data_IF_227096698783
#
_entry.id   IF_227096698783
#
_cell.length_a   1.000
_cell.length_b   1.000
_cell.length_c   1.000
_cell.angle_alpha   90.00
_cell.angle_beta   90.00
_cell.angle_gamma   90.00
#
_symmetry.space_group_name_H-M   'P 1'
#
loop_
_entity.id
_entity.type
_entity.pdbx_description
1 polymer ?
#
# COMPACT_ATOMS: atom_id res chain seq x y z
N UNK A 1 0.53 9.47 6.03
CA UNK A 1 -0.39 10.19 7.08
C UNK A 1 0.93 10.59 8.59
N UNK A 2 0.11 11.79 8.94
CA UNK A 2 0.93 11.92 10.60
C UNK A 2 1.09 10.96 11.30
N UNK A 3 2.07 10.72 12.40
CA UNK A 3 2.08 9.35 12.97
C UNK A 3 0.76 9.91 14.22
N UNK A 4 -0.03 9.37 15.28
CA UNK A 4 -0.63 9.39 16.42
C UNK A 4 -0.46 8.48 17.36
N UNK A 5 -0.71 8.75 18.51
CA UNK A 5 -0.58 7.76 19.96
C UNK A 5 -2.50 7.88 20.32
N UNK A 6 -2.33 6.73 20.52
CA UNK A 6 -3.67 5.79 21.08
C UNK A 6 -3.20 5.58 22.64
N UNK A 7 -2.98 6.01 23.56
CA UNK A 7 -2.30 5.90 24.88
C UNK A 7 -1.11 5.36 24.90
N UNK A 8 -0.68 4.50 24.75
CA UNK A 8 1.10 4.13 24.64
C UNK A 8 0.98 3.27 23.67
N UNK A 9 -0.20 3.27 22.77
CA UNK A 9 0.46 2.80 20.85
C UNK A 9 0.61 3.81 20.35
N UNK A 10 1.64 3.71 19.37
CA UNK A 10 2.23 4.97 18.59
C UNK A 10 1.73 4.08 16.76
N UNK A 11 0.97 4.83 16.21
CA UNK A 11 0.84 4.30 14.97
C UNK A 11 1.23 5.59 13.92
N UNK A 12 2.02 5.01 13.04
CA UNK A 12 2.25 5.75 12.06
C UNK A 12 2.45 4.83 10.53
N UNK A 13 2.37 5.70 9.26
CA UNK A 13 2.69 4.83 8.00
C UNK A 13 3.56 5.51 7.36
N UNK A 14 4.19 4.70 6.15
CA UNK A 14 4.93 4.57 4.91
C UNK A 14 4.00 4.43 3.52
N UNK A 15 4.49 4.69 2.64
CA UNK A 15 4.26 4.40 1.41
C UNK A 15 5.30 3.74 0.52
N UNK A 16 4.25 2.79 -0.06
CA UNK A 16 5.20 2.29 -1.34
C UNK A 16 4.87 2.85 -2.85
N UNK A 17 3.43 3.10 -2.98
CA UNK A 17 3.14 4.02 -4.14
C UNK A 17 2.06 5.21 -3.63
N UNK A 18 1.76 6.33 -4.84
CA UNK A 18 0.80 7.11 -4.31
C UNK A 18 0.98 8.20 -5.45
N UNK A 19 -0.30 8.67 -6.04
CA UNK A 19 -0.64 9.23 -6.96
C UNK A 19 -1.74 8.98 -8.19
N UNK A 20 -2.15 9.68 -9.26
CA UNK A 20 -2.69 9.43 -10.26
C UNK A 20 -2.26 8.51 -10.58
N UNK A 21 -2.75 6.90 -10.96
CA UNK A 21 -2.57 6.12 -11.50
C UNK A 21 -3.13 4.59 -12.16
N UNK A 22 -4.42 5.25 -11.81
CA UNK A 22 -5.60 4.05 -11.87
C UNK A 22 -6.79 4.83 -12.60
N UNK A 23 -6.85 4.11 -13.92
CA UNK A 23 -8.27 4.70 -14.45
C UNK A 23 -9.33 4.51 -13.93
N UNK A 24 -10.52 5.57 -14.13
CA UNK A 24 -12.10 4.99 -13.17
C UNK A 24 -12.99 3.62 -13.91
N UNK A 25 -12.54 4.04 -15.26
CA UNK A 25 -13.27 2.67 -16.26
C UNK A 25 -12.58 1.48 -15.98
N UNK A 26 -11.22 1.07 -15.59
CA UNK A 26 -10.63 0.07 -15.06
C UNK A 26 -11.05 -0.52 -13.46
N UNK A 27 -11.14 0.44 -12.63
CA UNK A 27 -11.61 0.42 -11.57
C UNK A 27 -13.61 -0.07 -10.97
N UNK A 28 -13.84 0.39 -12.45
CA UNK A 28 -15.26 0.70 -12.06
C UNK A 28 -15.87 0.04 -13.42
N UNK A 29 -15.54 -1.22 -14.23
CA UNK A 29 -15.93 -1.50 -15.04
C UNK A 29 -17.01 -1.31 -15.90
N UNK A 30 -18.22 -1.58 -14.72
CA UNK A 30 -19.54 -2.09 -14.71
C UNK A 30 -20.16 -0.20 -14.97
N UNK A 31 -19.55 0.37 -14.54
CA UNK A 31 -20.03 1.97 -14.19
C UNK A 31 -20.61 2.55 -15.38
N UNK A 32 -21.44 3.63 -15.83
CA UNK A 32 -21.77 3.92 -16.77
C UNK A 32 -20.65 5.17 -16.97
N UNK A 33 -19.74 5.33 -17.95
CA UNK A 33 -18.92 6.34 -17.62
C UNK A 33 -18.96 8.08 -18.06
N UNK A 34 -20.11 8.27 -18.15
CA UNK A 34 -20.67 10.00 -17.88
C UNK A 34 -20.89 10.58 -16.40
N UNK A 35 -21.81 9.03 -15.94
CA UNK A 35 -22.33 9.12 -14.57
C UNK A 35 -20.93 9.27 -13.63
N UNK A 36 -19.93 8.60 -14.00
CA UNK A 36 -18.78 8.19 -12.98
C UNK A 36 -18.18 9.60 -12.87
N UNK A 37 -17.84 10.39 -14.52
CA UNK A 37 -16.88 11.42 -14.63
C UNK A 37 -18.03 12.58 -13.61
N UNK A 38 -18.95 12.52 -14.21
CA UNK A 38 -19.61 13.33 -13.03
C UNK A 38 -19.47 13.28 -11.53
N UNK A 39 -19.65 12.42 -11.23
CA UNK A 39 -19.20 11.97 -9.70
C UNK A 39 -17.70 12.82 -9.23
N UNK A 40 -17.05 11.95 -9.85
CA UNK A 40 -15.54 12.03 -9.90
C UNK A 40 -15.18 13.91 -10.06
N UNK A 41 -15.38 14.21 -10.71
CA UNK A 41 -15.06 15.90 -11.08
C UNK A 41 -15.87 16.72 -9.88
N UNK A 42 -16.36 16.06 -8.87
CA UNK A 42 -17.36 16.51 -7.27
C UNK A 42 -15.57 16.07 -6.49
N UNK A 43 -15.15 15.54 -6.42
CA UNK A 43 -14.34 14.75 -5.85
C UNK A 43 -12.73 15.46 -5.21
N UNK A 44 -12.38 15.68 -4.36
CA UNK A 44 -11.06 16.26 -4.10
C UNK A 44 -9.72 15.63 -4.84
N UNK A 45 -8.83 16.77 -5.44
CA UNK A 45 -7.53 16.24 -6.23
C UNK A 45 -6.99 15.17 -5.43
N UNK A 46 -7.02 14.84 -4.04
CA UNK A 46 -6.51 13.81 -3.33
C UNK A 46 -6.80 12.41 -3.54
N UNK A 47 -8.15 12.75 -4.73
CA UNK A 47 -9.10 11.41 -5.01
C UNK A 47 -8.88 11.27 -6.24
N UNK A 48 -9.08 12.12 -6.85
CA UNK A 48 -9.05 12.17 -8.30
C UNK A 48 -8.44 13.21 -9.18
N UNK A 49 -7.74 13.30 -9.54
CA UNK A 49 -6.90 13.72 -10.70
C UNK A 49 -7.33 14.17 -12.19
N UNK A 50 -8.48 15.02 -12.03
CA UNK A 50 -9.42 15.84 -13.28
C UNK A 50 -8.67 15.74 -14.67
N UNK A 51 -7.36 16.19 -14.23
CA UNK A 51 -6.51 16.71 -15.87
C UNK A 51 -6.13 15.29 -16.49
N UNK A 52 -5.61 14.35 -15.45
CA UNK A 52 -5.33 13.03 -16.13
C UNK A 52 -6.49 12.03 -16.10
N UNK A 53 -7.59 12.50 -15.47
CA UNK A 53 -8.83 11.37 -15.61
C UNK A 53 -8.39 9.90 -15.10
N UNK A 54 -7.56 10.36 -13.73
CA UNK A 54 -7.00 9.24 -12.93
C UNK A 54 -7.34 9.29 -11.88
N UNK A 55 -7.69 8.09 -10.63
CA UNK A 55 -8.29 8.13 -9.47
C UNK A 55 -6.49 8.35 -8.72
N UNK A 56 -6.47 9.16 -7.99
CA UNK A 56 -5.36 9.03 -6.97
C UNK A 56 -5.15 7.54 -6.36
N UNK A 57 -4.82 6.99 -5.49
CA UNK A 57 -4.23 5.32 -5.14
C UNK A 57 -3.13 5.22 -4.43
N UNK A 58 -3.17 5.49 -2.87
CA UNK A 58 -2.16 5.17 -1.93
C UNK A 58 -2.19 3.60 -1.62
N UNK A 59 -0.54 3.05 -1.87
CA UNK A 59 -0.48 1.49 -1.20
C UNK A 59 0.56 1.73 -0.17
N UNK A 60 -0.26 1.89 1.38
CA UNK A 60 0.83 2.17 2.22
C UNK A 60 1.13 1.29 3.51
N UNK A 61 1.47 0.97 3.78
CA UNK A 61 1.96 0.24 5.81
C UNK A 61 1.32 0.56 6.50
N UNK A 62 0.46 0.33 7.75
CA UNK A 62 0.68 0.91 8.89
C UNK A 62 1.87 0.53 10.13
N UNK A 63 2.55 1.23 10.44
CA UNK A 63 3.13 0.29 11.63
C UNK A 63 2.46 0.89 13.17
N UNK A 64 1.96 -0.10 13.63
CA UNK A 64 1.14 0.06 15.22
C UNK A 64 2.44 -0.50 16.66
N UNK A 65 3.26 0.44 17.01
CA UNK A 65 3.82 0.08 17.85
C UNK A 65 3.38 0.23 19.41
N UNK A 66 3.54 -1.29 19.90
CA UNK A 66 2.80 -1.21 21.13
C UNK A 66 4.27 -0.84 22.27
N UNK A 67 4.18 -0.97 23.73
CA UNK A 67 5.17 -0.91 24.13
C UNK A 67 5.49 -2.43 24.41
N UNK A 68 5.67 -3.78 23.72
CA UNK A 68 5.53 -4.79 23.53
C UNK A 68 6.06 -5.53 22.62
N UNK A 69 5.39 -4.87 21.50
CA UNK A 69 5.04 -5.78 20.08
C UNK A 69 5.46 -4.12 18.60
N UNK A 70 5.90 -4.81 17.83
CA UNK A 70 6.01 -3.72 16.42
C UNK A 70 4.73 -4.70 15.56
N UNK A 71 3.85 -4.17 15.00
CA UNK A 71 2.91 -4.53 14.59
C UNK A 71 2.83 -4.13 13.06
N UNK A 72 2.47 -4.70 11.52
CA UNK A 72 2.51 -4.28 10.19
C UNK A 72 0.78 -4.80 10.35
N UNK A 73 0.19 -3.36 9.65
CA UNK A 73 -1.30 -3.58 8.86
C UNK A 73 -1.32 -2.94 7.47
N UNK A 74 -1.41 -4.07 6.59
CA UNK A 74 -1.14 -4.53 5.44
C UNK A 74 0.52 -4.35 4.74
N UNK A 75 1.18 -4.77 4.19
CA UNK A 75 2.65 -5.18 3.13
C UNK A 75 2.33 -4.90 1.99
N UNK A 76 1.55 -3.97 1.47
CA UNK A 76 1.55 -3.55 0.32
C UNK A 76 1.69 -4.71 -1.22
N UNK A 77 2.34 -4.42 -2.20
CA UNK A 77 2.53 -5.45 -3.60
C UNK A 77 3.70 -5.93 -3.13
N UNK A 78 4.54 -5.74 -2.65
CA UNK A 78 5.95 -6.24 -2.71
C UNK A 78 6.70 -6.51 -4.11
N UNK A 79 7.58 -7.22 -3.52
CA UNK A 79 8.91 -7.46 -5.37
C UNK A 79 8.54 -8.57 -6.06
N UNK A 80 9.05 -9.13 -7.28
CA UNK A 80 9.20 -10.03 -7.54
C UNK A 80 8.04 -11.32 -7.92
N UNK A 81 6.84 -10.50 -7.72
CA UNK A 81 5.36 -11.34 -7.57
C UNK A 81 4.49 -11.68 -8.96
N UNK A 82 5.03 -12.84 -9.13
CA UNK A 82 4.96 -13.17 -10.45
C UNK A 82 2.88 -13.13 -11.00
N UNK A 83 2.53 -13.13 -12.03
CA UNK A 83 1.37 -12.86 -12.70
C UNK A 83 1.02 -11.70 -12.43
N UNK A 84 1.38 -10.22 -11.56
CA UNK A 84 0.87 -9.05 -11.78
C UNK A 84 1.56 -8.38 -13.29
N UNK A 85 0.44 -7.58 -13.47
CA UNK A 85 0.08 -7.22 -14.85
C UNK A 85 1.38 -5.65 -14.26
N UNK A 86 1.40 -4.92 -15.65
CA UNK A 86 2.40 -4.11 -15.88
C UNK A 86 2.42 -2.61 -14.44
N UNK A 87 0.92 -2.45 -14.71
CA UNK A 87 0.47 -1.30 -13.63
C UNK A 87 1.28 -1.70 -12.04
N UNK A 88 1.53 -3.20 -11.94
CA UNK A 88 1.95 -3.02 -10.20
C UNK A 88 3.31 -3.87 -10.34
N UNK A 89 3.97 -3.39 -11.67
CA UNK A 89 5.85 -3.37 -11.95
C UNK A 89 6.55 -2.15 -11.92
N UNK A 90 6.38 -1.85 -10.92
CA UNK A 90 7.00 -0.25 -10.28
C UNK A 90 8.44 -0.78 -8.91
N UNK A 91 8.60 0.45 -9.42
CA UNK A 91 9.99 0.30 -7.85
C UNK A 91 9.83 -0.02 -6.93
N UNK A 92 9.66 -0.82 -5.37
CA UNK A 92 9.44 -0.84 -4.61
C UNK A 92 10.26 -0.42 -3.60
N UNK A 93 11.24 -0.13 -3.95
CA UNK A 93 12.39 1.06 -3.01
C UNK A 93 11.58 1.77 -1.99
N UNK A 94 10.82 2.45 -2.53
CA UNK A 94 10.02 3.60 -1.30
C UNK A 94 9.53 3.24 -0.26
N UNK A 95 9.32 1.35 -0.43
CA UNK A 95 8.72 0.76 0.73
C UNK A 95 9.63 0.48 2.05
N UNK A 96 10.93 -0.08 0.86
CA UNK A 96 12.63 -0.18 2.05
C UNK A 96 12.68 0.95 2.61
N UNK A 97 12.67 1.74 2.00
CA UNK A 97 13.20 2.97 2.74
C UNK A 97 12.45 3.56 3.22
N UNK A 98 10.76 3.47 3.49
CA UNK A 98 9.63 3.82 4.45
C UNK A 98 10.12 3.13 5.66
N UNK A 99 9.87 1.47 5.43
CA UNK A 99 10.28 0.44 6.11
C UNK A 99 11.50 0.90 7.28
N UNK A 100 12.97 1.06 6.53
CA UNK A 100 13.97 1.16 7.09
C UNK A 100 13.80 2.81 7.92
N UNK A 101 13.21 3.87 7.22
CA UNK A 101 12.73 5.11 7.87
C UNK A 101 12.45 4.99 9.28
N UNK A 102 11.43 3.98 9.39
CA UNK A 102 11.12 3.69 10.77
C UNK A 102 11.75 3.12 11.81
N UNK A 103 12.93 2.75 11.51
CA UNK A 103 14.16 1.95 12.45
C UNK A 103 13.95 0.57 12.83
N UNK A 104 12.78 -0.13 11.51
CA UNK A 104 12.79 -1.60 11.86
C UNK A 104 13.74 -2.20 10.98
N UNK A 105 13.97 -3.79 11.25
CA UNK A 105 14.66 -4.40 10.55
C UNK A 105 13.21 -5.58 10.05
N UNK A 106 13.21 -6.41 9.31
CA UNK A 106 11.86 -7.55 9.25
C UNK A 106 11.80 -8.42 10.37
N UNK A 107 13.16 -8.87 10.87
CA UNK A 107 13.48 -9.67 11.81
C UNK A 107 12.39 -8.89 13.93
N UNK A 108 12.69 -7.50 13.20
CA UNK A 108 11.55 -6.79 14.39
C UNK A 108 10.39 -6.87 14.82
N UNK A 109 9.48 -7.42 13.39
CA UNK A 109 8.15 -7.32 13.53
C UNK A 109 7.84 -8.90 14.11
N UNK A 110 6.49 -8.48 15.22
CA UNK A 110 6.28 -9.30 15.64
C UNK A 110 4.67 -9.86 15.37
N UNK A 111 4.01 -9.31 14.68
CA UNK A 111 3.02 -9.70 13.78
C UNK A 111 2.54 -8.85 12.74
N UNK A 112 1.70 -9.10 11.73
CA UNK A 112 0.99 -8.58 10.42
C UNK A 112 0.07 -9.24 10.14
N UNK A 113 -0.86 -8.40 9.98
CA UNK A 113 -2.51 -8.39 9.80
C UNK A 113 -2.63 -7.87 8.69
N UNK A 114 -3.54 -8.70 7.62
CA UNK A 114 -4.24 -7.67 6.12
C UNK A 114 -5.16 -7.73 6.48
N UNK A 115 -5.73 -6.91 5.86
CA UNK A 115 -7.31 -6.01 6.03
C UNK A 115 -8.26 -6.79 5.58
N UNK A 116 -7.13 -7.59 4.12
CA UNK A 116 -7.41 -8.52 3.30
C UNK A 116 -6.63 -9.07 2.21
N UNK A 117 -7.33 -10.11 1.73
CA UNK A 117 -5.73 -10.87 0.82
C UNK A 117 -5.55 -10.19 -0.65
N UNK A 118 -5.90 -9.25 -1.04
CA UNK A 118 -5.60 -8.59 -2.40
C UNK A 118 -4.34 -8.06 -2.19
N UNK A 119 -3.29 -8.52 -3.62
CA UNK A 119 -2.26 -8.32 -3.97
C UNK A 119 -1.82 -6.67 -3.62
N UNK A 120 -2.06 -5.70 -3.32
CA UNK A 120 -1.62 -4.32 -2.93
C UNK A 120 -2.02 -4.41 -1.34
N UNK A 121 -1.79 -5.67 -0.33
CA UNK A 121 -2.39 -5.89 0.76
C UNK A 121 -1.12 -6.39 1.39
N UNK A 122 -0.96 -8.06 0.67
CA UNK A 122 0.09 -8.72 1.20
C UNK A 122 1.43 -9.30 0.32
N UNK A 123 1.80 -8.16 -0.36
CA UNK A 123 3.12 -8.60 -1.09
C UNK A 123 4.30 -8.63 -0.08
N UNK A 124 4.56 -8.03 0.80
CA UNK A 124 5.50 -8.21 1.29
C UNK A 124 5.76 -9.25 2.44
N UNK A 125 4.68 -9.98 2.59
CA UNK A 125 4.26 -11.10 3.52
C UNK A 125 5.65 -12.10 3.29
N UNK A 126 6.03 -12.35 1.90
CA UNK A 126 7.44 -12.92 1.10
C UNK A 126 8.10 -12.55 0.28
N UNK A 127 8.95 -12.71 0.81
CA UNK A 127 10.23 -12.09 0.03
C UNK A 127 10.76 -13.37 -0.78
N UNK A 128 11.68 -13.02 -2.36
CA UNK A 128 12.41 -14.11 -2.73
C UNK A 128 13.43 -14.37 -2.75
N UNK A 129 14.30 -15.15 -2.37
CA UNK A 129 15.93 -15.37 -2.12
C UNK A 129 16.55 -16.56 -2.49
N UNK A 130 17.19 -16.28 -3.38
CA UNK A 130 17.97 -17.63 -3.76
C UNK A 130 16.88 -18.27 -4.59
N UNK A 131 16.01 -17.74 -4.97
CA UNK A 131 15.02 -18.36 -5.90
C UNK A 131 13.65 -19.01 -5.28
N UNK A 132 13.47 -18.50 -3.90
CA UNK A 132 12.82 -19.29 -3.36
C UNK A 132 11.98 -18.45 -2.54
N UNK A 133 10.52 -18.55 -2.48
CA UNK A 133 9.72 -17.56 -1.83
C UNK A 133 9.84 -17.97 0.09
N UNK A 134 10.48 -16.81 0.76
CA UNK A 134 10.43 -17.56 1.91
C UNK A 134 9.52 -16.04 2.86
N UNK A 135 9.29 -16.25 3.83
CA UNK A 135 8.53 -15.32 4.74
C UNK A 135 9.45 -14.37 5.24
N UNK A 136 8.49 -12.86 4.93
CA UNK A 136 9.61 -11.50 5.05
C UNK A 136 10.08 -11.33 6.73
N UNK A 137 8.64 -11.66 7.35
CA UNK A 137 9.12 -11.18 8.89
C UNK A 137 8.66 -12.48 9.89
#
# INVERSE_FOLDING_TARGET
>A
MRPFTVGDILVSSFVERDGPWRPPGVMFPTSDPATARAHLAEMPPAVYDAAQDLLVITYQTFVVRTPKHNILIDTCVGEHKPGRGPVLDFSKQSWLDGFAAHGLRFEDIDYVFCTHLHVDHCGWNTRLIGGKWVPTF
#
